data_IF_375779574605
#
_entry.id   IF_375779574605
#
_cell.length_a   1.000
_cell.length_b   1.000
_cell.length_c   1.000
_cell.angle_alpha   90.00
_cell.angle_beta   90.00
_cell.angle_gamma   90.00
#
_symmetry.space_group_name_H-M   'P 1'
#
loop_
_entity.id
_entity.type
_entity.pdbx_description
1 polymer ?
#
# COMPACT_ATOMS: atom_id res chain seq x y z
N UNK A 1 19.59 -25.12 -4.49
CA UNK A 1 20.55 -24.27 -3.67
C UNK A 1 20.17 -22.79 -4.24
N UNK A 2 18.89 -22.56 -4.06
CA UNK A 2 18.57 -20.96 -4.87
C UNK A 2 20.01 -19.73 -4.79
N UNK A 3 20.41 -19.33 -5.62
CA UNK A 3 20.63 -18.40 -5.37
C UNK A 3 20.33 -16.80 -4.31
N UNK A 4 20.74 -16.93 -3.32
CA UNK A 4 19.74 -15.82 -2.61
C UNK A 4 20.44 -14.63 -3.30
N UNK A 5 20.99 -14.03 -4.27
CA UNK A 5 21.32 -12.65 -4.35
C UNK A 5 20.45 -11.50 -5.18
N UNK A 6 19.24 -12.06 -5.29
CA UNK A 6 18.14 -11.37 -6.11
C UNK A 6 17.25 -11.72 -6.24
N UNK A 7 16.30 -12.53 -4.76
CA UNK A 7 14.69 -12.77 -5.00
C UNK A 7 14.34 -11.47 -4.66
N UNK A 8 13.53 -10.86 -5.76
CA UNK A 8 12.73 -9.72 -5.46
C UNK A 8 11.63 -10.30 -5.36
N UNK A 9 10.53 -9.73 -3.84
CA UNK A 9 9.36 -9.79 -3.61
C UNK A 9 8.50 -10.00 -4.50
N UNK A 10 8.44 -8.57 -5.30
CA UNK A 10 7.48 -8.60 -5.80
C UNK A 10 6.72 -10.08 -7.32
N UNK A 11 8.21 -10.28 -7.58
CA UNK A 11 8.42 -11.42 -8.28
C UNK A 11 8.02 -13.12 -7.51
N UNK A 12 8.60 -12.68 -6.56
CA UNK A 12 8.39 -14.52 -5.89
C UNK A 12 6.46 -14.53 -5.11
N UNK A 13 5.95 -13.23 -5.08
CA UNK A 13 4.28 -13.10 -4.75
C UNK A 13 3.78 -13.85 -6.10
N UNK A 14 4.19 -13.22 -6.91
CA UNK A 14 3.38 -13.48 -8.13
C UNK A 14 4.03 -14.98 -8.72
N UNK A 15 5.10 -15.70 -8.56
CA UNK A 15 5.14 -16.52 -9.16
C UNK A 15 4.89 -17.73 -8.54
N UNK A 16 4.93 -18.15 -7.12
CA UNK A 16 3.91 -18.74 -6.05
C UNK A 16 3.00 -19.32 -5.89
N UNK A 17 2.05 -20.61 -6.09
CA UNK A 17 0.68 -20.86 -5.40
C UNK A 17 0.54 -20.33 -4.01
N UNK A 18 -0.37 -19.33 -4.57
CA UNK A 18 -0.88 -18.36 -3.56
C UNK A 18 -1.29 -19.39 -1.84
N UNK A 19 -1.49 -20.28 -2.11
CA UNK A 19 -1.92 -21.00 -0.59
C UNK A 19 -0.60 -21.80 -0.28
N UNK A 20 0.91 -21.77 -0.39
CA UNK A 20 1.87 -21.86 -0.36
C UNK A 20 2.27 -21.10 0.76
N UNK A 21 3.21 -21.75 1.84
CA UNK A 21 3.53 -20.73 3.15
C UNK A 21 4.86 -20.05 2.56
N UNK A 22 5.74 -19.88 1.39
CA UNK A 22 6.71 -18.48 0.84
C UNK A 22 5.69 -17.45 0.28
N UNK A 23 4.50 -17.62 -0.21
CA UNK A 23 3.72 -16.73 -0.65
C UNK A 23 3.29 -15.98 0.81
N UNK A 24 2.72 -16.28 1.41
CA UNK A 24 2.02 -16.05 2.85
C UNK A 24 3.56 -15.10 3.56
N UNK A 25 4.65 -15.48 3.28
CA UNK A 25 5.79 -15.01 3.95
C UNK A 25 6.38 -14.05 3.24
N UNK A 26 6.37 -14.52 1.77
CA UNK A 26 7.11 -12.82 1.25
C UNK A 26 5.78 -11.70 0.91
N UNK A 27 4.60 -11.99 1.08
CA UNK A 27 3.56 -11.22 1.36
C UNK A 27 3.42 -10.19 2.62
N UNK A 28 3.68 -11.09 3.94
CA UNK A 28 4.29 -10.30 4.78
C UNK A 28 4.94 -9.36 5.41
N UNK A 29 6.70 -9.96 4.49
CA UNK A 29 7.98 -9.32 4.72
C UNK A 29 7.30 -8.14 3.67
N UNK A 30 6.54 -8.17 2.73
CA UNK A 30 6.56 -6.84 1.09
C UNK A 30 5.09 -5.90 2.40
N UNK A 31 4.37 -6.58 2.85
CA UNK A 31 3.14 -5.31 3.37
C UNK A 31 4.09 -4.35 4.55
N UNK A 32 4.77 -5.05 5.51
CA UNK A 32 5.43 -4.53 6.42
C UNK A 32 6.62 -3.74 5.73
N UNK A 33 7.28 -4.04 4.80
CA UNK A 33 8.40 -3.21 4.31
C UNK A 33 7.75 -1.79 4.11
N UNK A 34 6.59 -2.29 3.13
CA UNK A 34 5.66 -0.53 2.43
C UNK A 34 5.27 0.30 4.07
N UNK A 35 4.54 -0.73 4.41
CA UNK A 35 3.95 0.00 5.99
C UNK A 35 5.12 0.98 6.57
N UNK A 36 6.48 0.29 6.93
CA UNK A 36 7.49 0.93 7.63
C UNK A 36 7.90 2.14 6.36
N UNK A 37 8.38 2.20 5.60
CA UNK A 37 8.53 2.95 4.38
C UNK A 37 7.89 4.20 4.49
N UNK A 38 6.68 4.10 4.42
CA UNK A 38 5.17 4.79 4.58
C UNK A 38 5.75 5.82 5.65
N UNK A 39 6.30 5.39 7.01
CA UNK A 39 6.36 6.54 8.54
C UNK A 39 7.76 6.39 8.67
N UNK A 40 7.36 7.76 9.06
CA UNK A 40 8.56 8.50 9.43
C UNK A 40 8.45 9.05 11.05
N UNK A 41 9.46 8.85 12.14
CA UNK A 41 9.06 9.72 13.50
C UNK A 41 9.52 10.99 13.36
N UNK A 42 10.16 11.69 12.36
CA UNK A 42 9.90 13.40 11.52
C UNK A 42 9.53 13.36 10.08
N UNK A 43 8.08 13.06 9.80
CA UNK A 43 8.07 13.53 8.17
C UNK A 43 8.39 14.74 8.00
N UNK A 44 8.62 14.48 6.57
CA UNK A 44 8.96 16.00 5.58
C UNK A 44 8.02 16.13 4.71
N UNK A 45 7.07 15.87 4.69
CA UNK A 45 5.48 15.81 4.45
C UNK A 45 4.32 15.39 5.38
N UNK A 46 3.61 16.74 5.87
CA UNK A 46 2.38 15.87 6.63
C UNK A 46 1.06 15.91 5.88
N UNK A 47 1.08 16.25 4.56
CA UNK A 47 -0.07 16.30 3.75
C UNK A 47 0.58 16.11 2.50
N UNK A 48 -0.46 15.26 1.30
CA UNK A 48 0.51 14.96 0.10
C UNK A 48 0.16 16.56 -0.33
N UNK A 49 1.19 16.37 -1.44
CA UNK A 49 1.44 17.90 -2.31
C UNK A 49 1.79 17.09 -3.95
N UNK A 50 1.84 18.19 -4.57
CA UNK A 50 2.23 18.18 -6.20
C UNK A 50 1.05 17.44 -7.24
N UNK A 51 1.19 16.25 -7.77
CA UNK A 51 0.34 15.40 -8.96
C UNK A 51 0.26 14.33 -7.84
N UNK A 52 0.29 13.77 -6.83
CA UNK A 52 -0.39 12.71 -6.11
C UNK A 52 -1.72 13.51 -5.24
N UNK A 53 -1.36 14.75 -4.50
CA UNK A 53 -2.40 15.54 -4.09
C UNK A 53 -4.04 15.73 -5.02
N UNK A 54 -3.21 16.21 -6.14
CA UNK A 54 -3.70 16.44 -7.24
C UNK A 54 -5.18 14.73 -7.76
N UNK A 55 -3.85 13.90 -7.53
CA UNK A 55 -4.92 12.50 -8.09
C UNK A 55 -5.47 11.88 -6.97
N UNK A 56 -5.43 12.44 -5.59
CA UNK A 56 -6.30 12.35 -4.44
C UNK A 56 -7.58 12.97 -4.66
N UNK A 57 -7.70 14.18 -4.42
CA UNK A 57 -8.66 15.27 -4.98
C UNK A 57 -9.34 14.61 -5.99
N UNK A 58 -8.85 14.11 -7.17
CA UNK A 58 -9.79 13.86 -8.80
C UNK A 58 -10.35 12.60 -8.06
N UNK A 59 -9.74 11.38 -7.43
CA UNK A 59 -10.39 10.21 -7.40
C UNK A 59 -10.97 10.30 -5.77
N UNK A 60 -11.12 11.17 -5.10
CA UNK A 60 -12.16 11.00 -4.12
C UNK A 60 -12.67 11.86 -3.37
N UNK A 61 -12.42 13.17 -4.51
CA UNK A 61 -13.02 14.74 -4.10
C UNK A 61 -12.33 15.53 -3.33
N UNK A 62 -12.04 15.15 -2.58
CA UNK A 62 -10.88 16.14 -1.62
C UNK A 62 -9.81 14.96 -0.75
N UNK A 63 -8.75 15.51 -0.14
CA UNK A 63 -8.16 14.85 1.16
C UNK A 63 -8.47 14.43 2.40
N UNK A 64 -9.56 15.76 2.09
CA UNK A 64 -10.33 15.16 3.73
C UNK A 64 -11.29 14.19 3.53
N UNK A 65 -11.92 13.77 2.40
CA UNK A 65 -13.09 13.14 2.03
C UNK A 65 -11.96 11.16 1.61
N UNK A 66 -10.60 11.59 1.16
CA UNK A 66 -10.13 10.28 1.60
C UNK A 66 -9.48 9.80 2.73
N UNK A 67 -9.28 10.75 3.60
CA UNK A 67 -9.15 10.25 4.99
C UNK A 67 -10.15 9.63 5.70
N UNK A 68 -11.30 9.83 5.41
CA UNK A 68 -12.38 9.49 5.66
C UNK A 68 -12.86 8.17 4.75
N UNK A 69 -12.91 8.07 3.87
CA UNK A 69 -12.80 6.48 3.19
C UNK A 69 -11.58 5.46 3.86
N UNK A 70 -10.20 6.35 3.71
CA UNK A 70 -9.10 5.30 4.22
C UNK A 70 -9.66 4.72 5.81
N UNK A 71 -10.28 5.75 6.81
CA UNK A 71 -10.63 5.41 7.90
C UNK A 71 -11.51 4.24 8.10
N UNK A 72 -12.66 4.88 7.55
CA UNK A 72 -13.77 3.89 7.28
C UNK A 72 -13.40 2.35 6.95
N UNK A 73 -12.19 2.30 5.74
CA UNK A 73 -11.42 1.04 5.81
C UNK A 73 -11.40 0.24 6.54
N UNK A 74 -9.98 0.99 7.16
CA UNK A 74 -9.30 0.26 8.34
C UNK A 74 -10.45 -0.32 9.93
N UNK A 75 -11.39 0.31 9.60
CA UNK A 75 -12.56 -0.01 11.00
C UNK A 75 -13.07 -1.21 10.22
N UNK A 76 -13.64 -1.38 9.39
CA UNK A 76 -14.39 -2.75 8.31
C UNK A 76 -13.53 -3.62 8.38
N UNK A 77 -12.24 -3.61 8.51
CA UNK A 77 -11.23 -5.08 8.45
C UNK A 77 -11.73 -5.74 9.47
N UNK A 78 -12.40 -6.72 8.73
CA UNK A 78 -12.63 -8.16 9.87
C UNK A 78 -11.97 -8.99 10.31
N UNK A 79 -11.28 -8.97 11.47
CA UNK A 79 -10.14 -9.72 11.78
C UNK A 79 -8.79 -9.01 11.81
N UNK A 80 -7.83 -9.78 11.19
CA UNK A 80 -6.11 -9.38 10.79
C UNK A 80 -6.60 -9.17 9.40
N UNK A 81 -5.60 -7.90 9.11
CA UNK A 81 -5.81 -7.57 7.60
C UNK A 81 -4.65 -6.76 7.53
N UNK A 82 -4.94 -5.61 6.40
CA UNK A 82 -3.95 -4.38 5.83
C UNK A 82 -4.85 -3.26 4.78
N UNK A 83 -5.05 -2.41 4.80
CA UNK A 83 -5.73 -1.85 3.97
C UNK A 83 -4.91 -0.68 3.29
N UNK A 84 -4.83 -0.87 2.00
CA UNK A 84 -3.50 -0.29 0.86
C UNK A 84 -4.09 0.73 0.38
N UNK A 85 -3.56 1.56 -0.26
CA UNK A 85 -3.67 2.85 -1.19
C UNK A 85 -3.09 2.06 -2.50
N UNK A 86 -3.65 2.22 -3.46
CA UNK A 86 -3.51 1.51 -4.47
C UNK A 86 -3.32 2.70 -5.68
N UNK A 87 -2.59 2.68 -6.62
CA UNK A 87 -2.38 3.12 -7.92
C UNK A 87 -3.32 2.39 -8.66
N UNK A 88 -3.54 3.15 -9.92
CA UNK A 88 -4.53 2.34 -10.60
C UNK A 88 -3.89 2.86 -11.94
N UNK A 89 -3.39 2.36 -12.89
CA UNK A 89 -3.68 2.77 -14.44
C UNK A 89 -5.04 2.77 -15.05
N UNK A 90 -5.54 3.74 -15.96
CA UNK A 90 -6.71 3.47 -16.51
C UNK A 90 -5.96 3.81 -18.44
N UNK A 91 -5.96 2.83 -19.01
CA UNK A 91 -5.21 2.63 -20.51
C UNK A 91 -6.16 3.23 -21.17
N UNK A 92 -7.50 2.93 -20.76
CA UNK A 92 -8.85 3.87 -21.76
C UNK A 92 -8.15 5.34 -22.15
N UNK A 93 -7.86 5.76 -21.10
CA UNK A 93 -8.08 7.88 -20.38
C UNK A 93 -6.37 8.01 -20.58
N UNK A 94 -5.52 7.14 -20.44
CA UNK A 94 -4.11 7.43 -20.40
C UNK A 94 -3.51 8.64 -18.96
N UNK A 95 -5.18 7.85 -17.85
CA UNK A 95 -4.92 8.28 -16.89
C UNK A 95 -4.52 7.57 -15.51
N UNK A 96 -4.27 8.24 -14.18
CA UNK A 96 -3.48 7.22 -13.03
C UNK A 96 -4.90 8.00 -12.09
N UNK A 97 -5.19 7.05 -11.58
CA UNK A 97 -6.71 6.98 -10.30
C UNK A 97 -5.74 6.55 -8.74
N UNK A 98 -6.74 6.98 -7.59
CA UNK A 98 -5.81 5.97 -6.45
C UNK A 98 -7.48 5.67 -6.09
N UNK A 99 -7.22 3.84 -5.16
CA UNK A 99 -8.05 3.37 -4.84
C UNK A 99 -7.62 2.76 -2.91
N UNK A 100 -8.75 2.90 -2.57
CA UNK A 100 -8.65 2.37 -1.15
C UNK A 100 -8.92 0.61 -1.29
N UNK A 101 -8.00 -0.42 -0.76
CA UNK A 101 -8.13 -1.68 -0.76
C UNK A 101 -7.83 -2.47 0.58
N UNK A 102 -8.86 -2.90 1.07
CA UNK A 102 -9.01 -3.64 2.25
C UNK A 102 -8.28 -4.69 1.71
N UNK A 103 -7.46 -5.59 2.34
CA UNK A 103 -7.12 -7.15 2.42
C UNK A 103 -7.50 -7.67 3.29
N UNK A 104 -7.37 -9.28 3.54
CA UNK A 104 -7.44 -10.31 4.56
C UNK A 104 -6.13 -10.76 5.01
N UNK A 105 -5.43 -11.10 6.04
CA UNK A 105 -4.56 -11.27 6.63
C UNK A 105 -3.45 -10.91 5.77
N UNK A 106 -2.70 -11.70 5.24
CA UNK A 106 -1.46 -11.46 4.86
C UNK A 106 -1.54 -11.17 2.79
N UNK A 107 -2.78 -11.23 2.41
CA UNK A 107 -2.79 -10.65 1.47
C UNK A 107 -2.75 -9.06 0.58
N UNK A 108 -2.01 -9.00 -0.11
CA UNK A 108 -1.23 -8.02 -0.95
C UNK A 108 -2.10 -7.71 -2.51
N UNK A 109 -2.55 -6.92 -2.66
CA UNK A 109 -2.79 -6.02 -4.09
C UNK A 109 -1.73 -6.49 -5.30
N UNK A 110 -0.46 -7.05 -4.85
CA UNK A 110 0.01 -7.42 -6.22
C UNK A 110 0.04 -8.80 -6.62
N UNK A 111 -1.09 -9.61 -5.82
CA UNK A 111 -1.46 -10.93 -6.26
C UNK A 111 -2.78 -11.02 -7.27
N UNK A 112 -2.94 -9.43 -7.99
CA UNK A 112 -3.72 -9.85 -8.95
C UNK A 112 -3.06 -10.50 -10.33
N UNK A 113 -3.01 -11.26 -10.87
CA UNK A 113 -2.81 -11.92 -11.84
C UNK A 113 -3.02 -11.17 -13.15
N UNK A 114 -2.07 -11.09 -13.61
CA UNK A 114 -1.53 -10.12 -14.55
C UNK A 114 -2.53 -10.63 -15.76
N UNK A 115 -2.57 -11.58 -15.85
CA UNK A 115 -3.03 -12.31 -17.21
C UNK A 115 -4.94 -12.23 -16.85
N UNK A 116 -5.22 -11.39 -15.96
CA UNK A 116 -6.82 -11.39 -16.07
C UNK A 116 -7.33 -10.01 -15.97
N UNK A 117 -6.00 -9.08 -15.47
CA UNK A 117 -5.78 -7.43 -14.41
C UNK A 117 -5.61 -6.78 -15.90
N UNK A 118 -6.77 -6.01 -16.80
CA UNK A 118 -6.73 -4.86 -17.64
C UNK A 118 -5.88 -3.66 -17.06
N UNK A 119 -5.81 -3.53 -15.83
CA UNK A 119 -5.70 -2.88 -15.06
C UNK A 119 -4.57 -3.04 -13.87
N UNK A 120 -3.49 -2.39 -14.11
CA UNK A 120 -1.79 -2.26 -13.11
C UNK A 120 -2.36 -1.65 -11.71
N UNK A 121 -2.12 -2.61 -10.54
CA UNK A 121 -2.44 -2.33 -9.88
C UNK A 121 -1.20 -2.07 -8.19
N UNK A 122 -0.48 -1.04 -8.12
CA UNK A 122 0.35 -0.75 -7.17
C UNK A 122 0.36 -0.18 -6.25
N UNK A 123 0.49 -0.86 -4.98
CA UNK A 123 0.48 -0.43 -3.53
C UNK A 123 1.30 0.63 -3.47
N UNK A 124 1.26 2.22 -2.39
CA UNK A 124 2.20 3.03 -2.26
C UNK A 124 2.24 3.24 -0.91
N UNK A 125 1.28 2.81 -0.03
CA UNK A 125 1.01 3.37 1.24
C UNK A 125 0.20 1.95 1.42
N UNK A 126 0.00 1.26 2.68
CA UNK A 126 -0.85 1.00 3.63
C UNK A 126 -1.08 0.92 5.33
N UNK A 127 -2.01 0.60 5.69
CA UNK A 127 -1.83 0.37 7.00
C UNK A 127 -2.02 -1.03 7.94
N UNK A 128 -1.22 -1.70 8.79
CA UNK A 128 -0.88 -2.40 9.38
C UNK A 128 -2.42 -2.45 10.23
N UNK A 129 -3.68 -3.32 10.19
CA UNK A 129 -4.59 -3.65 11.12
C UNK A 129 -4.48 -4.84 11.81
N UNK A 130 -3.25 -5.88 11.66
CA UNK A 130 -2.98 -6.70 12.78
C UNK A 130 -3.42 -6.37 14.22
N UNK A 131 -3.89 -7.29 15.21
CA UNK A 131 -3.85 -6.68 16.81
C UNK A 131 -2.28 -6.58 17.39
N UNK A 132 -1.06 -7.34 16.50
CA UNK A 132 0.02 -6.59 16.88
C UNK A 132 0.96 -5.34 16.48
N UNK A 133 -0.28 -4.37 15.96
CA UNK A 133 0.21 -3.21 15.24
C UNK A 133 -0.50 -2.22 16.09
N UNK A 134 -1.76 -2.58 16.75
CA UNK A 134 -2.07 -1.31 17.13
C UNK A 134 -2.27 -1.61 19.40
N UNK A 135 -2.65 -3.03 18.88
CA UNK A 135 -3.37 -3.52 20.48
C UNK A 135 -2.30 -3.02 21.93
N UNK A 136 -0.91 -2.65 21.16
CA UNK A 136 -0.50 -2.87 22.77
C UNK A 136 -0.58 -0.91 23.42
N UNK A 137 -0.72 -0.31 22.38
CA UNK A 137 -1.10 1.17 22.97
C UNK A 137 -2.37 1.65 22.86
N UNK A 138 -3.58 1.23 21.42
CA UNK A 138 -4.38 1.43 21.58
C UNK A 138 -5.82 0.50 21.79
N UNK A 139 -5.13 -0.69 22.55
CA UNK A 139 -6.52 -2.00 22.65
C UNK A 139 -7.34 -1.84 21.32
N UNK A 140 -8.28 -2.02 21.65
CA UNK A 140 -9.26 -2.02 20.31
C UNK A 140 -9.41 -1.09 19.35
N UNK A 141 -9.21 -0.11 20.28
CA UNK A 141 -9.55 1.46 19.17
C UNK A 141 -8.45 1.52 17.95
N UNK A 142 -8.74 1.30 17.25
CA UNK A 142 -8.35 1.52 15.30
C UNK A 142 -8.59 2.43 15.12
N UNK A 143 -9.61 3.32 15.87
CA UNK A 143 -9.89 4.84 15.25
C UNK A 143 -8.88 5.56 15.75
N UNK A 144 -8.17 5.77 17.01
CA UNK A 144 -7.17 6.25 17.24
C UNK A 144 -5.76 5.70 16.63
N UNK A 145 -5.43 4.50 16.63
CA UNK A 145 -4.63 4.17 15.89
C UNK A 145 -4.26 4.94 14.48
N UNK A 146 -5.39 4.68 12.96
CA UNK A 146 -5.51 5.15 12.05
C UNK A 146 -5.02 6.90 12.83
N UNK A 147 -5.83 7.47 13.23
CA UNK A 147 -5.65 8.74 13.07
C UNK A 147 -4.01 9.11 14.33
N UNK A 148 -3.49 8.27 14.84
CA UNK A 148 -2.05 8.23 15.42
C UNK A 148 -0.71 8.00 14.10
N UNK A 149 -1.54 6.71 13.20
CA UNK A 149 -0.74 6.62 11.72
C UNK A 149 -0.56 7.88 11.15
N UNK A 150 -1.40 8.55 10.78
CA UNK A 150 -1.53 9.52 9.67
C UNK A 150 -0.57 10.97 10.11
N UNK A 151 -0.56 11.11 11.66
CA UNK A 151 1.02 11.95 12.29
C UNK A 151 2.18 11.45 11.87
N UNK A 152 2.10 10.34 11.25
CA UNK A 152 3.40 9.41 11.25
C UNK A 152 3.88 9.37 9.61
N UNK A 153 3.10 8.95 9.03
CA UNK A 153 3.08 9.37 7.95
C UNK A 153 3.87 10.49 7.20
N UNK A 154 4.58 9.72 6.19
CA UNK A 154 5.61 10.57 5.47
C UNK A 154 5.65 10.98 3.92
N UNK A 155 4.30 11.86 3.62
CA UNK A 155 3.78 12.36 2.31
C UNK A 155 4.69 12.27 1.18
N UNK A 156 6.22 12.54 1.27
CA UNK A 156 7.04 12.73 0.45
C UNK A 156 7.35 11.53 -0.21
N UNK A 157 8.01 10.59 0.80
CA UNK A 157 8.26 8.87 0.67
C UNK A 157 7.44 8.54 -0.18
N UNK A 158 5.86 8.66 0.42
CA UNK A 158 4.42 8.31 -0.61
C UNK A 158 4.66 8.96 -2.02
N UNK A 159 4.86 10.19 -2.18
CA UNK A 159 4.97 10.64 -3.26
C UNK A 159 5.92 10.65 -4.65
N UNK A 160 6.77 9.87 -4.06
CA UNK A 160 8.11 9.36 -4.56
C UNK A 160 7.49 7.88 -4.98
N UNK A 161 6.94 6.97 -4.04
CA UNK A 161 6.46 5.70 -4.52
C UNK A 161 5.74 5.80 -5.66
N UNK A 162 4.26 6.81 -5.40
CA UNK A 162 3.39 7.43 -6.49
C UNK A 162 4.56 7.65 -7.71
N UNK A 163 5.12 8.45 -7.91
CA UNK A 163 5.79 9.30 -9.20
C UNK A 163 6.71 8.03 -9.61
N UNK A 164 7.54 7.30 -8.99
CA UNK A 164 7.87 5.90 -9.53
C UNK A 164 6.49 4.73 -10.06
N UNK A 165 5.84 4.57 -9.52
CA UNK A 165 4.28 3.99 -9.80
C UNK A 165 3.70 4.53 -11.08
N UNK A 166 3.92 5.95 -11.33
CA UNK A 166 2.83 6.52 -12.93
C UNK A 166 4.28 6.92 -13.95
N UNK A 167 5.60 6.50 -13.68
CA UNK A 167 6.13 6.64 -14.62
C UNK A 167 6.20 5.36 -15.61
N UNK A 168 5.72 5.57 -16.75
CA UNK A 168 6.01 4.39 -18.11
C UNK A 168 7.10 3.10 -17.82
N UNK A 169 8.19 3.66 -17.72
CA UNK A 169 9.26 2.84 -17.37
C UNK A 169 9.64 2.20 -15.75
N UNK A 170 8.97 2.38 -15.12
CA UNK A 170 9.03 1.79 -13.78
C UNK A 170 8.66 0.06 -13.93
N UNK A 171 9.82 -0.46 -13.40
CA UNK A 171 9.85 -1.72 -13.31
C UNK A 171 9.66 -2.04 -12.09
N UNK A 172 8.48 -2.40 -10.96
CA UNK A 172 7.98 -3.14 -10.90
C UNK A 172 9.02 -4.69 -9.71
N UNK A 173 9.67 -4.69 -10.38
CA UNK A 173 9.67 -6.05 -10.23
C UNK A 173 11.68 -5.63 -8.97
N UNK A 174 11.56 -4.30 -9.40
CA UNK A 174 12.46 -3.92 -7.89
C UNK A 174 12.15 -3.61 -6.93
N UNK A 175 13.12 -3.44 -6.26
CA UNK A 175 12.87 -3.62 -4.90
C UNK A 175 12.59 -1.90 -4.65
N UNK A 176 11.81 -1.20 -3.20
CA UNK A 176 11.90 0.21 -3.21
C UNK A 176 13.61 0.62 -2.89
N UNK A 177 13.77 1.58 -4.10
CA UNK A 177 14.81 2.03 -4.07
C UNK A 177 14.82 3.42 -3.67
N UNK A 178 15.22 3.89 -2.15
CA UNK A 178 14.73 5.00 -1.60
C UNK A 178 16.01 6.11 -2.13
#
# INVERSE_FOLDING_TARGET
VLNTDEVRLPQLIQSVPNDSEEYKLACQVYNHELFFISLSPRPEETTPTGLLRATIDNSFGSYDAFLEKYKEAVLNVWGSGWVFVVVKNNPQFSSWSLEIVPTENHITPLNTKRETATTLQIPIACIDVWEHAYYTQFKSDRAKFFDNCMKVYDWQKIRLLYNAATRLSYDYTKPFEM
#
